data_IF_409850861301
#
_entry.id   IF_409850861301
#
_cell.length_a   1.000
_cell.length_b   1.000
_cell.length_c   1.000
_cell.angle_alpha   90.00
_cell.angle_beta   90.00
_cell.angle_gamma   90.00
#
_symmetry.space_group_name_H-M   'P 1'
#
loop_
_entity.id
_entity.type
_entity.pdbx_description
1 polymer ?
#
# COMPACT_ATOMS: atom_id res chain seq x y z
N UNK A 1 -17.74 -4.35 15.00
CA UNK A 1 -16.90 -5.18 14.90
C UNK A 1 -16.28 -6.01 14.22
N UNK A 2 -15.52 -5.15 13.29
CA UNK A 2 -14.66 -5.36 11.67
C UNK A 2 -13.13 -6.16 12.60
N UNK A 3 -13.56 -7.28 12.96
CA UNK A 3 -12.14 -8.09 12.55
C UNK A 3 -11.38 -8.60 11.28
N UNK A 4 -10.12 -7.38 11.43
CA UNK A 4 -9.27 -6.67 10.44
C UNK A 4 -8.40 -8.08 10.35
N UNK A 5 -9.17 -9.45 10.06
CA UNK A 5 -8.07 -10.54 9.53
C UNK A 5 -6.77 -10.06 8.51
N UNK A 6 -6.18 -9.58 8.81
CA UNK A 6 -5.22 -9.51 7.55
C UNK A 6 -4.81 -10.71 6.84
N UNK A 7 -5.30 -10.80 5.55
CA UNK A 7 -5.21 -11.98 4.41
C UNK A 7 -3.17 -12.14 4.14
N UNK A 8 -2.64 -12.56 4.73
CA UNK A 8 -1.06 -12.25 3.98
C UNK A 8 -1.58 -13.26 2.82
N UNK A 9 -0.49 -12.86 1.42
CA UNK A 9 -0.60 -12.82 0.07
C UNK A 9 1.24 -13.52 0.21
N UNK A 10 0.75 -14.64 -0.74
CA UNK A 10 1.96 -15.56 -1.80
C UNK A 10 2.70 -14.70 -2.62
N UNK A 11 3.95 -14.35 -1.83
CA UNK A 11 4.89 -13.55 -2.58
C UNK A 11 6.15 -14.62 -3.32
N UNK A 12 5.86 -14.91 -4.26
CA UNK A 12 6.66 -15.95 -5.22
C UNK A 12 7.64 -15.44 -5.89
N UNK A 13 8.59 -16.14 -6.00
CA UNK A 13 10.33 -15.81 -7.11
C UNK A 13 9.50 -15.61 -8.71
N UNK A 14 10.04 -14.50 -9.08
CA UNK A 14 9.82 -14.24 -10.53
C UNK A 14 10.73 -15.00 -11.43
N UNK A 15 11.36 -15.45 -11.23
CA UNK A 15 11.83 -16.88 -11.96
C UNK A 15 12.06 -18.21 -11.85
N UNK A 16 11.92 -18.63 -10.55
CA UNK A 16 11.71 -20.10 -9.99
C UNK A 16 10.34 -20.40 -9.47
N UNK A 17 9.42 -19.61 -9.40
CA UNK A 17 8.25 -19.70 -8.48
C UNK A 17 8.22 -20.11 -7.29
N UNK A 18 9.65 -20.47 -6.66
CA UNK A 18 9.61 -20.68 -5.45
C UNK A 18 8.78 -19.86 -4.68
N UNK A 19 8.49 -20.25 -3.44
CA UNK A 19 7.22 -19.36 -2.90
C UNK A 19 8.50 -18.54 -1.91
N UNK A 20 8.56 -17.27 -1.70
CA UNK A 20 9.59 -16.85 -0.74
C UNK A 20 9.24 -16.14 0.42
N UNK A 21 8.12 -15.48 0.70
CA UNK A 21 7.33 -15.06 1.78
C UNK A 21 5.87 -15.23 1.40
N UNK A 22 5.00 -15.07 3.17
CA UNK A 22 3.63 -14.85 2.89
C UNK A 22 3.78 -13.20 3.61
N UNK A 23 2.92 -12.76 2.55
CA UNK A 23 3.16 -10.88 3.24
C UNK A 23 1.73 -10.05 3.05
N UNK A 24 1.73 -9.84 4.78
CA UNK A 24 0.55 -8.83 4.13
C UNK A 24 0.67 -7.55 4.04
N UNK A 25 0.08 -6.20 4.49
CA UNK A 25 0.47 -4.95 3.76
C UNK A 25 1.79 -4.48 3.93
N UNK A 26 2.97 -4.32 3.01
CA UNK A 26 3.86 -3.70 3.51
C UNK A 26 4.63 -3.15 2.30
N UNK A 27 5.11 -1.45 2.64
CA UNK A 27 5.68 -0.66 1.75
C UNK A 27 7.00 -0.95 0.60
N UNK A 28 7.63 -1.64 1.39
CA UNK A 28 8.56 -2.70 0.39
C UNK A 28 8.93 -4.11 0.75
N UNK A 29 8.85 -4.88 0.02
CA UNK A 29 10.54 -6.16 -0.01
C UNK A 29 10.95 -6.27 -0.78
N UNK A 30 12.43 -6.18 -0.51
CA UNK A 30 13.96 -7.02 -1.10
C UNK A 30 14.03 -7.95 -0.49
N UNK A 31 14.00 -9.33 -1.66
CA UNK A 31 14.19 -10.85 -0.67
C UNK A 31 15.02 -11.26 -2.05
N UNK A 32 16.24 -12.33 -1.37
CA UNK A 32 17.30 -12.87 -2.62
C UNK A 32 16.42 -14.39 -2.61
N UNK A 33 16.30 -15.19 -3.77
CA UNK A 33 15.54 -16.33 -4.33
C UNK A 33 16.78 -17.58 -3.46
N UNK A 34 16.53 -18.04 -2.30
CA UNK A 34 17.89 -18.93 -1.82
C UNK A 34 17.75 -20.17 -2.82
N UNK A 35 16.51 -20.44 -4.13
CA UNK A 35 17.30 -21.80 -4.63
C UNK A 35 17.90 -21.37 -6.10
N UNK A 36 17.27 -19.89 -6.90
CA UNK A 36 17.92 -19.39 -7.76
C UNK A 36 18.28 -18.01 -8.08
N UNK A 37 19.00 -17.96 -6.96
CA UNK A 37 19.73 -16.47 -6.59
C UNK A 37 19.21 -15.15 -7.02
N UNK A 38 17.83 -15.11 -7.61
CA UNK A 38 17.43 -13.97 -8.30
C UNK A 38 16.92 -13.08 -6.99
N UNK A 39 17.40 -11.57 -7.04
CA UNK A 39 17.27 -10.67 -6.21
C UNK A 39 15.55 -10.63 -6.61
N UNK A 40 14.55 -10.57 -5.73
CA UNK A 40 13.33 -10.00 -5.91
C UNK A 40 12.65 -8.72 -5.52
N UNK A 41 12.42 -7.80 -5.80
CA UNK A 41 11.55 -6.70 -5.65
C UNK A 41 10.72 -6.23 -5.31
N UNK A 42 9.40 -5.88 -4.56
CA UNK A 42 7.97 -5.79 -4.43
C UNK A 42 7.56 -4.23 -3.80
N UNK A 43 7.03 -3.62 -4.36
CA UNK A 43 6.84 -2.11 -3.39
C UNK A 43 5.15 -2.38 -3.72
N UNK A 44 4.53 -1.54 -2.68
CA UNK A 44 2.98 -1.28 -2.40
C UNK A 44 2.73 -0.61 -3.41
N UNK A 45 1.26 -1.18 -4.05
CA UNK A 45 0.41 -0.38 -5.29
C UNK A 45 0.06 0.78 -5.01
N UNK A 46 -0.23 1.25 -3.58
CA UNK A 46 -1.12 2.36 -3.11
C UNK A 46 -0.11 3.05 -1.61
N UNK A 47 0.33 3.46 -1.79
CA UNK A 47 0.05 4.44 -0.36
C UNK A 47 -1.69 5.02 -0.29
N UNK A 48 -2.79 4.42 0.38
CA UNK A 48 -3.96 4.74 0.10
C UNK A 48 -3.87 6.10 1.34
N UNK A 49 -4.02 7.16 0.79
CA UNK A 49 -4.68 8.81 0.74
C UNK A 49 -4.79 8.36 2.34
N UNK A 50 -3.98 8.41 3.23
CA UNK A 50 -4.69 9.11 4.53
C UNK A 50 -6.37 9.39 4.78
N UNK A 51 -7.03 9.04 5.10
CA UNK A 51 -8.37 9.41 5.12
C UNK A 51 -8.60 10.96 5.62
N UNK A 52 -8.91 11.66 4.67
CA UNK A 52 -9.07 12.97 5.28
C UNK A 52 -8.46 13.84 5.58
N UNK A 53 -7.46 14.94 5.02
CA UNK A 53 -7.47 15.51 5.66
C UNK A 53 -8.31 17.13 4.08
N UNK A 54 -9.19 16.18 4.00
CA UNK A 54 -10.52 17.42 3.78
C UNK A 54 -10.47 18.53 4.89
N UNK A 55 -9.03 19.26 5.16
CA UNK A 55 -9.49 20.76 5.55
C UNK A 55 -9.39 21.01 4.07
N UNK A 56 -10.92 21.07 3.50
CA UNK A 56 -11.24 22.33 2.76
C UNK A 56 -11.07 23.57 3.12
N UNK A 57 -10.63 24.45 2.44
CA UNK A 57 -10.19 26.31 2.89
C UNK A 57 -11.59 26.37 3.36
N UNK A 58 -12.01 26.55 4.18
CA UNK A 58 -13.11 27.08 4.39
C UNK A 58 -12.90 28.54 4.70
N UNK A 59 -12.06 29.18 3.97
CA UNK A 59 -11.79 30.98 3.85
C UNK A 59 -12.68 31.82 2.74
N UNK A 60 -13.09 30.95 1.56
CA UNK A 60 -13.51 31.84 0.45
C UNK A 60 -15.14 31.90 0.24
N UNK A 61 -15.61 31.01 1.00
CA UNK A 61 -17.33 30.90 0.99
C UNK A 61 -17.82 32.42 2.01
N UNK A 62 -17.18 33.73 1.37
CA UNK A 62 -18.20 34.83 1.82
C UNK A 62 -19.14 35.16 0.82
N UNK A 63 -20.62 35.16 1.16
CA UNK A 63 -21.60 35.31 0.06
C UNK A 63 -21.01 36.69 0.16
N UNK A 64 -21.69 37.43 -1.79
CA UNK A 64 -21.62 38.96 -2.16
C UNK A 64 -22.90 39.15 -1.71
N UNK A 65 -22.66 39.86 -0.13
CA UNK A 65 -23.89 40.82 0.41
C UNK A 65 -24.05 42.20 -0.60
N UNK A 66 -25.18 42.34 -1.75
CA UNK A 66 -25.36 42.98 -2.44
C UNK A 66 -25.73 44.24 -0.69
N UNK A 67 -25.52 45.37 -0.83
CA UNK A 67 -26.21 46.46 -1.00
C UNK A 67 -25.05 47.54 -0.99
#
# INVERSE_FOLDING_TARGET
EQTLVHMLKDFRCGQCKKLLARMGDHTELQIKCSRCGTLNHVKAVSLELSPLSERGTAASLLPPSAI
#
